data_IF_072368602529
#
_entry.id   IF_072368602529
#
_cell.length_a   1.000
_cell.length_b   1.000
_cell.length_c   1.000
_cell.angle_alpha   90.00
_cell.angle_beta   90.00
_cell.angle_gamma   90.00
#
_symmetry.space_group_name_H-M   'P 1'
#
loop_
_entity.id
_entity.type
_entity.pdbx_description
1 polymer ?
#
# COMPACT_ATOMS: atom_id res chain seq x y z
N UNK A 1 -2.84 -66.12 16.75
CA UNK A 1 -1.68 -65.76 17.00
C UNK A 1 -0.61 -64.44 16.64
N UNK A 2 -0.51 -63.80 17.31
CA UNK A 2 0.39 -62.45 17.42
C UNK A 2 0.61 -61.61 15.93
N UNK A 3 0.55 -60.62 15.93
CA UNK A 3 0.91 -59.29 15.55
C UNK A 3 2.91 -59.29 15.08
N UNK A 4 3.13 -58.36 14.18
CA UNK A 4 4.06 -57.74 14.60
C UNK A 4 4.87 -56.98 12.71
N UNK A 5 4.60 -55.75 12.57
CA UNK A 5 5.23 -54.95 12.11
C UNK A 5 6.21 -55.45 10.20
N UNK A 6 5.93 -55.00 9.39
CA UNK A 6 7.03 -53.42 9.22
C UNK A 6 6.39 -52.35 8.00
N UNK A 7 6.53 -50.94 8.14
CA UNK A 7 6.39 -50.15 7.27
C UNK A 7 7.43 -49.63 6.23
N UNK A 8 7.83 -48.92 5.93
CA UNK A 8 8.04 -48.36 4.51
C UNK A 8 9.31 -48.61 3.95
N UNK A 9 9.35 -47.99 2.72
CA UNK A 9 10.96 -48.20 1.57
C UNK A 9 9.81 -47.51 0.34
N UNK A 10 9.36 -46.74 0.37
CA UNK A 10 9.16 -45.74 -0.86
C UNK A 10 10.15 -44.20 -0.48
N UNK A 11 11.52 -44.29 -1.64
CA UNK A 11 11.83 -43.23 -1.78
C UNK A 11 11.06 -41.41 -2.10
N UNK A 12 10.33 -40.82 -0.85
CA UNK A 12 10.62 -39.23 -1.53
C UNK A 12 11.99 -38.61 -1.58
N UNK A 13 12.41 -37.90 -2.56
CA UNK A 13 13.09 -37.26 -2.78
C UNK A 13 13.85 -35.75 -1.61
N UNK A 14 14.68 -35.62 -0.88
CA UNK A 14 14.82 -35.28 0.38
C UNK A 14 14.78 -33.61 -0.53
N UNK A 15 13.92 -32.85 0.37
CA UNK A 15 13.72 -31.12 -0.26
C UNK A 15 15.08 -30.92 1.57
N UNK A 16 15.48 -30.73 1.08
CA UNK A 16 16.49 -30.25 1.97
C UNK A 16 16.62 -28.79 2.62
N UNK A 17 15.42 -28.53 3.55
CA UNK A 17 15.06 -27.54 3.98
C UNK A 17 16.65 -27.30 4.88
N UNK A 18 17.34 -26.27 5.11
CA UNK A 18 18.21 -26.08 5.99
C UNK A 18 17.37 -24.84 7.05
N UNK A 19 17.24 -25.57 8.31
CA UNK A 19 16.64 -24.53 9.67
C UNK A 19 17.83 -24.22 10.21
N UNK A 20 17.94 -22.93 9.80
CA UNK A 20 19.20 -21.77 10.74
C UNK A 20 18.61 -20.57 10.87
N UNK A 21 17.00 -19.95 11.17
CA UNK A 21 16.94 -18.78 11.86
C UNK A 21 17.12 -18.88 13.12
N UNK A 22 18.10 -18.85 14.14
CA UNK A 22 18.17 -18.73 15.18
C UNK A 22 17.71 -17.80 15.71
N UNK A 23 16.87 -17.38 16.83
CA UNK A 23 16.18 -16.29 17.43
C UNK A 23 16.81 -15.50 17.65
N UNK A 24 17.21 -14.31 17.35
CA UNK A 24 17.63 -12.87 18.80
C UNK A 24 16.37 -12.04 18.29
N UNK A 25 15.31 -12.26 20.01
CA UNK A 25 14.98 -11.16 20.35
C UNK A 25 13.61 -9.98 19.93
N UNK A 26 12.89 -10.49 19.33
CA UNK A 26 11.39 -9.58 19.76
C UNK A 26 11.83 -8.44 20.39
N UNK A 27 11.47 -7.14 20.07
CA UNK A 27 10.19 -5.86 20.79
C UNK A 27 10.40 -4.97 19.64
N UNK A 28 9.60 -4.93 18.37
CA UNK A 28 8.92 -4.59 17.53
C UNK A 28 7.84 -5.64 16.71
N UNK A 29 7.31 -6.83 17.21
CA UNK A 29 6.47 -7.70 16.36
C UNK A 29 5.27 -7.38 17.27
N UNK A 30 4.75 -6.28 16.84
CA UNK A 30 3.08 -5.85 17.21
C UNK A 30 2.20 -7.19 16.59
N UNK A 31 1.84 -7.40 17.23
CA UNK A 31 0.21 -8.01 16.85
C UNK A 31 -0.45 -7.74 16.16
N UNK A 32 -1.11 -8.16 15.15
CA UNK A 32 -1.81 -7.59 14.25
C UNK A 32 -3.11 -6.57 14.52
N UNK A 33 -2.73 -5.45 14.84
CA UNK A 33 -3.58 -4.59 15.10
C UNK A 33 -4.28 -3.57 14.10
N UNK A 34 -4.08 -3.94 12.80
CA UNK A 34 -4.54 -3.64 11.60
C UNK A 34 -6.40 -3.64 11.26
N UNK A 35 -7.03 -3.49 12.31
CA UNK A 35 -8.20 -3.20 11.71
C UNK A 35 -8.52 -1.69 12.61
N UNK A 36 -8.12 -1.60 13.48
CA UNK A 36 -8.02 0.04 14.39
C UNK A 36 -6.88 0.77 13.53
N UNK A 37 -5.69 0.60 13.19
CA UNK A 37 -4.63 1.43 12.76
C UNK A 37 -5.02 2.26 11.65
N UNK A 38 -6.03 1.65 10.44
CA UNK A 38 -6.64 2.22 9.27
C UNK A 38 -7.20 3.13 9.68
N UNK A 39 -7.65 3.92 10.52
CA UNK A 39 -8.03 5.28 10.90
C UNK A 39 -7.21 6.87 11.12
N UNK A 40 -5.70 6.29 12.08
CA UNK A 40 -5.89 7.34 12.71
C UNK A 40 -4.42 8.12 12.31
N UNK A 41 -3.80 7.95 10.94
CA UNK A 41 -3.22 8.61 9.73
C UNK A 41 -3.90 9.06 9.08
N UNK A 42 -4.81 8.61 9.00
CA UNK A 42 -5.77 9.48 7.59
C UNK A 42 -6.81 10.52 8.31
N UNK A 43 -7.10 10.54 9.39
CA UNK A 43 -7.83 12.26 9.99
C UNK A 43 -7.21 13.47 9.22
N UNK A 44 -6.04 13.49 9.62
CA UNK A 44 -5.47 15.07 9.02
C UNK A 44 -6.04 15.43 7.41
N UNK A 45 -6.14 14.37 6.68
CA UNK A 45 -6.52 14.81 5.28
C UNK A 45 -7.80 14.33 4.99
N UNK A 46 -8.33 13.50 6.02
CA UNK A 46 -9.97 13.59 5.41
C UNK A 46 -10.65 15.03 6.09
N UNK A 47 -10.13 15.25 7.19
CA UNK A 47 -10.56 16.58 7.78
C UNK A 47 -10.65 17.68 7.03
N UNK A 48 -9.24 17.77 6.01
CA UNK A 48 -9.34 19.19 5.29
C UNK A 48 -10.23 18.88 3.90
N UNK A 49 -10.53 17.63 3.68
CA UNK A 49 -11.24 17.31 2.80
C UNK A 49 -12.44 17.48 2.61
N UNK A 50 -12.81 17.36 4.47
CA UNK A 50 -14.63 17.60 4.80
C UNK A 50 -14.90 18.99 4.84
N UNK A 51 -13.23 19.50 5.40
CA UNK A 51 -13.22 21.11 5.74
C UNK A 51 -13.77 22.25 4.00
N UNK A 52 -13.48 21.23 3.09
CA UNK A 52 -12.73 21.79 1.41
C UNK A 52 -14.27 21.55 1.46
N UNK A 53 -15.02 20.52 1.55
CA UNK A 53 -16.39 20.53 1.34
C UNK A 53 -17.50 21.42 1.89
N UNK A 54 -17.69 21.11 3.04
CA UNK A 54 -17.98 22.53 3.97
C UNK A 54 -17.93 23.69 3.79
N UNK A 55 -16.91 23.74 3.02
CA UNK A 55 -16.41 25.85 2.60
C UNK A 55 -17.00 25.71 1.16
N UNK A 56 -17.64 24.85 0.65
CA UNK A 56 -17.87 24.68 -0.67
C UNK A 56 -19.83 24.66 -0.65
N UNK A 57 -20.26 24.60 0.68
CA UNK A 57 -21.53 24.16 0.95
C UNK A 57 -22.15 23.16 0.23
N UNK A 58 -21.21 22.02 -0.47
CA UNK A 58 -21.32 21.23 -0.79
C UNK A 58 -22.59 19.73 0.05
N UNK A 59 -23.94 19.47 -0.30
CA UNK A 59 -23.96 18.53 1.29
C UNK A 59 -23.64 17.24 0.67
N UNK A 60 -24.12 16.82 2.02
CA UNK A 60 -23.65 15.45 1.96
C UNK A 60 -24.04 14.17 1.44
N UNK A 61 -23.16 13.46 0.81
CA UNK A 61 -23.57 12.46 0.01
C UNK A 61 -24.35 11.33 0.13
N UNK A 62 -25.83 10.74 -0.14
CA UNK A 62 -26.33 9.67 0.16
C UNK A 62 -25.37 9.00 0.86
N UNK A 63 -25.94 8.19 1.76
CA UNK A 63 -24.82 6.92 1.77
C UNK A 63 -25.77 5.36 1.18
N UNK A 64 -24.96 4.70 0.59
CA UNK A 64 -25.07 3.22 0.19
C UNK A 64 -25.74 2.67 1.32
N UNK A 65 -26.75 1.88 0.46
CA UNK A 65 -27.53 0.87 1.76
C UNK A 65 -26.66 -0.19 1.88
N UNK A 66 -26.76 -0.93 3.21
CA UNK A 66 -25.89 -1.93 3.87
C UNK A 66 -26.21 -3.11 3.17
N UNK A 67 -25.10 -3.83 2.68
CA UNK A 67 -25.98 -5.43 2.03
C UNK A 67 -26.66 -6.03 2.89
N UNK A 68 -27.15 -7.58 2.46
CA UNK A 68 -28.17 -7.71 3.56
C UNK A 68 -27.33 -8.66 4.40
N UNK A 69 -26.00 -8.99 4.30
CA UNK A 69 -25.26 -9.90 4.42
C UNK A 69 -24.76 -8.41 6.21
N UNK A 70 -24.26 -7.75 5.67
CA UNK A 70 -23.89 -6.47 6.31
C UNK A 70 -24.82 -5.74 7.53
N UNK A 71 -26.62 -6.13 7.31
CA UNK A 71 -27.04 -5.66 7.74
C UNK A 71 -27.27 -6.67 8.83
N UNK A 72 -27.79 -8.09 8.75
CA UNK A 72 -27.61 -9.04 9.78
C UNK A 72 -25.77 -9.17 10.40
N UNK A 73 -24.68 -8.14 10.13
CA UNK A 73 -23.63 -8.97 11.19
C UNK A 73 -23.68 -7.31 12.17
N UNK A 74 -24.23 -6.28 11.58
CA UNK A 74 -24.83 -5.20 12.67
C UNK A 74 -25.64 -5.62 13.52
N UNK A 75 -26.78 -6.19 13.07
CA UNK A 75 -27.74 -6.63 14.26
C UNK A 75 -27.23 -8.18 14.62
N UNK A 76 -26.26 -9.04 14.59
CA UNK A 76 -26.00 -9.90 15.56
C UNK A 76 -24.68 -9.61 16.16
N UNK A 77 -23.88 -8.53 15.41
CA UNK A 77 -22.81 -8.49 16.20
C UNK A 77 -22.82 -7.89 17.69
N UNK A 78 -24.06 -7.04 18.53
CA UNK A 78 -24.51 -6.28 19.03
C UNK A 78 -24.65 -7.67 19.93
N UNK A 79 -25.69 -8.66 20.01
CA UNK A 79 -25.38 -9.75 20.43
C UNK A 79 -24.67 -10.79 21.06
N UNK A 80 -23.51 -10.73 19.85
CA UNK A 80 -22.60 -11.28 20.27
C UNK A 80 -21.47 -10.64 21.26
N UNK A 81 -21.04 -9.16 20.91
CA UNK A 81 -20.34 -8.48 21.60
C UNK A 81 -21.30 -8.66 23.79
N UNK A 82 -22.26 -8.64 23.83
CA UNK A 82 -22.82 -8.51 25.24
C UNK A 82 -22.97 -10.29 25.55
N UNK A 83 -22.56 -11.29 25.06
CA UNK A 83 -22.60 -12.39 25.44
C UNK A 83 -21.07 -12.85 25.56
N UNK A 84 -20.35 -11.68 24.93
CA UNK A 84 -18.68 -11.95 24.71
C UNK A 84 -18.00 -10.71 24.98
N UNK A 85 -17.82 -9.69 25.93
CA UNK A 85 -17.58 -8.32 25.92
C UNK A 85 -15.73 -8.35 25.43
N UNK A 86 -15.17 -9.54 25.97
CA UNK A 86 -14.00 -9.52 25.61
C UNK A 86 -13.16 -10.48 24.51
N UNK A 87 -14.22 -10.58 23.73
CA UNK A 87 -13.65 -11.19 21.97
C UNK A 87 -13.65 -10.26 21.65
N UNK A 88 -12.03 -10.64 20.76
CA UNK A 88 -11.37 -10.30 19.00
C UNK A 88 -12.69 -9.81 18.24
N UNK A 89 -12.83 -8.64 17.79
CA UNK A 89 -13.61 -8.53 16.80
C UNK A 89 -13.83 -9.12 15.32
N UNK A 90 -12.29 -9.72 14.89
CA UNK A 90 -12.01 -10.53 13.96
C UNK A 90 -12.76 -12.20 14.17
N UNK A 91 -13.14 -12.48 15.65
CA UNK A 91 -13.78 -13.71 15.74
C UNK A 91 -14.97 -13.24 15.81
N UNK A 92 -15.31 -12.26 16.42
CA UNK A 92 -17.02 -12.23 16.15
C UNK A 92 -17.86 -12.03 14.81
N UNK A 93 -16.76 -11.37 13.68
CA UNK A 93 -16.93 -11.52 12.47
C UNK A 93 -17.30 -13.37 11.88
N UNK A 94 -16.25 -13.43 12.15
CA UNK A 94 -16.12 -15.27 11.71
C UNK A 94 -17.53 -16.39 12.78
N UNK A 95 -17.94 -15.70 13.65
CA UNK A 95 -19.34 -16.42 14.30
C UNK A 95 -20.10 -15.87 13.07
N UNK A 96 -20.23 -14.56 12.94
CA UNK A 96 -21.30 -13.55 12.29
C UNK A 96 -22.15 -14.74 10.80
N UNK A 97 -20.44 -14.41 10.01
CA UNK A 97 -20.08 -15.57 9.16
C UNK A 97 -20.82 -17.09 8.76
N UNK A 98 -20.16 -17.54 10.09
CA UNK A 98 -20.66 -19.43 10.19
C UNK A 98 -22.50 -19.55 10.33
N UNK A 99 -23.11 -17.77 11.15
CA UNK A 99 -24.54 -18.34 11.44
C UNK A 99 -25.24 -18.04 10.42
N UNK A 100 -24.91 -16.61 9.53
CA UNK A 100 -25.28 -16.35 8.14
C UNK A 100 -25.01 -17.41 6.95
N UNK A 101 -24.07 -18.20 7.01
CA UNK A 101 -24.86 -19.56 6.21
C UNK A 101 -25.34 -20.36 6.62
N UNK A 102 -25.38 -20.90 7.94
CA UNK A 102 -26.24 -21.72 8.28
C UNK A 102 -27.84 -20.98 8.72
N UNK A 103 -27.99 -19.74 8.02
CA UNK A 103 -29.43 -19.31 8.00
C UNK A 103 -30.31 -20.09 6.54
N UNK A 104 -31.60 -20.29 6.89
CA UNK A 104 -32.50 -20.56 5.98
C UNK A 104 -32.49 -19.47 4.26
N UNK A 105 -33.14 -20.02 3.91
CA UNK A 105 -32.88 -18.92 2.71
C UNK A 105 -33.89 -18.07 2.66
N UNK A 106 -35.08 -18.41 3.67
CA UNK A 106 -36.17 -17.52 3.18
C UNK A 106 -35.55 -16.54 4.39
N UNK A 107 -35.32 -16.36 5.65
CA UNK A 107 -34.54 -15.54 6.12
C UNK A 107 -33.71 -14.75 5.86
N UNK A 108 -32.38 -15.40 4.72
CA UNK A 108 -32.01 -14.51 4.26
C UNK A 108 -32.62 -13.92 3.19
N UNK A 109 -34.05 -14.16 2.58
CA UNK A 109 -34.31 -13.54 1.46
C UNK A 109 -35.84 -12.26 2.44
N UNK A 110 -35.35 -12.23 3.38
CA UNK A 110 -36.35 -10.57 4.13
C UNK A 110 -35.27 -9.98 4.20
N UNK A 111 -33.84 -10.46 4.49
CA UNK A 111 -32.49 -9.26 4.16
C UNK A 111 -32.35 -8.40 2.70
N UNK A 112 -32.63 -9.58 1.49
CA UNK A 112 -32.67 -9.48 0.30
C UNK A 112 -33.55 -8.37 -0.44
N UNK A 113 -34.85 -8.51 0.63
CA UNK A 113 -36.57 -7.79 0.02
C UNK A 113 -35.87 -6.26 0.54
N UNK A 114 -35.74 -6.53 2.18
CA UNK A 114 -35.36 -4.95 2.63
C UNK A 114 -34.17 -4.08 2.18
N UNK A 115 -33.10 -4.80 1.02
CA UNK A 115 -32.22 -3.97 0.69
C UNK A 115 -32.66 -3.62 -0.58
N UNK A 116 -33.41 -4.48 -1.44
CA UNK A 116 -33.98 -4.06 -2.31
C UNK A 116 -35.14 -2.51 -2.68
N UNK A 117 -35.52 -2.51 -1.60
CA UNK A 117 -36.39 -1.04 -0.98
C UNK A 117 -35.53 -0.39 -1.00
N UNK A 118 -34.70 -0.33 0.26
CA UNK A 118 -33.67 0.50 0.12
C UNK A 118 -32.92 0.92 -0.99
N UNK A 119 -32.13 -0.11 -1.56
CA UNK A 119 -31.32 0.40 -2.88
C UNK A 119 -32.23 1.16 -4.27
N UNK A 120 -33.86 1.25 -4.39
CA UNK A 120 -34.69 1.76 -4.59
C UNK A 120 -34.48 3.03 -4.47
N UNK A 121 -34.88 3.63 -2.96
CA UNK A 121 -34.69 4.50 -2.13
C UNK A 121 -33.57 5.25 -2.20
N UNK A 122 -32.32 4.73 -2.51
CA UNK A 122 -30.76 5.19 -2.34
C UNK A 122 -30.79 6.03 -4.00
N UNK A 123 -31.30 4.89 -4.94
CA UNK A 123 -30.94 5.30 -6.00
C UNK A 123 -32.00 6.37 -6.96
N UNK A 124 -33.03 6.90 -6.02
CA UNK A 124 -34.13 8.31 -6.19
C UNK A 124 -33.11 9.42 -5.35
N UNK A 125 -32.67 9.48 -4.23
CA UNK A 125 -31.98 10.30 -3.39
C UNK A 125 -30.84 10.86 -4.20
N UNK A 126 -30.22 9.36 -4.50
CA UNK A 126 -28.94 9.93 -4.77
C UNK A 126 -28.47 10.95 -6.46
N UNK A 127 -30.04 10.65 -7.61
CA UNK A 127 -30.44 11.27 -8.31
C UNK A 127 -30.72 12.69 -7.76
N UNK A 128 -31.41 12.86 -7.22
CA UNK A 128 -32.23 14.01 -6.99
C UNK A 128 -30.42 14.83 -6.05
N UNK A 129 -29.70 14.21 -5.49
CA UNK A 129 -28.72 14.71 -4.91
C UNK A 129 -28.16 15.35 -6.25
N UNK A 130 -27.46 14.23 -7.04
CA UNK A 130 -26.44 14.75 -8.35
C UNK A 130 -27.53 15.91 -9.03
N UNK A 131 -28.40 16.06 -9.38
CA UNK A 131 -29.17 16.90 -10.10
C UNK A 131 -29.23 18.28 -9.08
N UNK A 132 -28.82 18.35 -7.78
CA UNK A 132 -28.58 19.42 -7.15
C UNK A 132 -27.14 20.22 -6.89
N UNK A 133 -26.48 19.28 -7.33
CA UNK A 133 -25.14 19.91 -6.95
C UNK A 133 -24.72 21.13 -8.43
N UNK A 134 -24.57 21.95 -8.32
CA UNK A 134 -23.31 22.82 -9.34
C UNK A 134 -21.58 22.65 -10.10
N UNK A 135 -21.94 22.59 -11.18
CA UNK A 135 -21.06 22.28 -12.30
C UNK A 135 -19.46 22.52 -11.36
N UNK A 136 -19.09 23.48 -10.82
CA UNK A 136 -18.30 23.84 -9.59
C UNK A 136 -18.20 22.72 -8.56
N UNK A 137 -18.99 22.50 -7.80
CA UNK A 137 -18.98 21.70 -6.77
C UNK A 137 -18.59 20.06 -7.31
N UNK A 138 -19.33 19.87 -8.67
CA UNK A 138 -19.06 18.72 -8.97
C UNK A 138 -17.14 18.80 -9.57
N UNK A 139 -16.72 19.51 -10.28
CA UNK A 139 -15.32 19.93 -10.20
C UNK A 139 -14.81 19.56 -8.88
N UNK A 140 -14.64 20.36 -7.89
CA UNK A 140 -14.70 20.06 -6.62
C UNK A 140 -13.93 18.23 -6.09
N UNK A 141 -15.67 18.00 -6.19
CA UNK A 141 -15.65 16.46 -5.79
C UNK A 141 -14.67 15.64 -6.42
N UNK A 142 -14.31 15.98 -8.47
CA UNK A 142 -13.50 15.26 -8.80
C UNK A 142 -12.39 15.31 -8.49
N UNK A 143 -11.88 16.59 -8.31
CA UNK A 143 -10.11 16.68 -7.78
C UNK A 143 -10.35 16.33 -6.13
N UNK A 144 -11.54 16.44 -5.41
CA UNK A 144 -10.92 15.51 -4.03
C UNK A 144 -10.88 13.89 -4.71
N UNK A 145 -11.57 13.57 -5.23
CA UNK A 145 -11.83 11.75 -5.62
C UNK A 145 -10.40 11.61 -6.77
N UNK A 146 -10.07 12.56 -7.03
CA UNK A 146 -8.47 11.92 -7.59
C UNK A 146 -7.08 12.52 -6.84
N UNK A 147 -7.66 12.91 -5.91
CA UNK A 147 -6.48 13.76 -4.61
C UNK A 147 -6.26 12.13 -3.83
N UNK A 148 -7.73 11.51 -3.60
CA UNK A 148 -7.38 10.24 -2.69
C UNK A 148 -6.95 8.95 -3.54
N UNK A 149 -7.30 9.16 -4.93
CA UNK A 149 -6.69 8.11 -6.11
C UNK A 149 -5.23 7.98 -6.01
N UNK A 150 -4.85 9.43 -6.07
CA UNK A 150 -3.41 9.56 -6.14
C UNK A 150 -2.89 9.23 -4.72
N UNK A 151 -3.42 9.91 -3.64
CA UNK A 151 -2.20 9.38 -2.24
C UNK A 151 -2.60 8.07 -2.01
N UNK A 152 -3.31 7.10 -2.47
CA UNK A 152 -4.28 5.92 -2.56
C UNK A 152 -2.55 5.22 -3.37
N UNK A 153 -2.54 4.96 -4.72
CA UNK A 153 -1.29 4.86 -5.27
C UNK A 153 0.00 5.30 -5.10
N UNK A 154 0.59 6.48 -4.41
CA UNK A 154 1.27 6.80 -4.16
C UNK A 154 1.83 5.94 -2.32
N UNK A 155 0.75 5.35 -1.87
CA UNK A 155 0.76 4.53 -0.37
C UNK A 155 1.64 3.45 -0.85
N UNK A 156 0.66 2.46 -2.51
CA UNK A 156 0.64 1.21 -2.71
C UNK A 156 2.39 1.10 -3.29
N UNK A 157 3.06 2.11 -3.74
CA UNK A 157 4.63 2.18 -4.21
C UNK A 157 4.59 2.51 -2.98
N UNK A 158 5.12 3.20 -2.15
CA UNK A 158 5.29 3.58 -1.01
C UNK A 158 5.85 1.82 -0.81
N UNK A 159 4.68 1.33 -0.25
CA UNK A 159 4.83 -0.29 0.15
C UNK A 159 5.53 -1.13 -0.66
N UNK A 160 5.34 -1.12 -2.19
CA UNK A 160 5.92 -2.14 -3.20
C UNK A 160 7.42 -1.64 -3.36
N UNK A 161 7.97 -0.04 -2.93
CA UNK A 161 9.13 0.10 -2.54
C UNK A 161 9.91 -0.44 -1.40
N UNK A 162 9.14 -0.92 -0.40
CA UNK A 162 9.44 -1.16 1.09
C UNK A 162 9.96 -2.45 0.77
N UNK A 163 8.69 -3.35 -0.02
CA UNK A 163 9.28 -5.03 0.18
C UNK A 163 9.71 -5.38 -0.71
N UNK A 164 10.19 -4.57 -1.54
CA UNK A 164 11.42 -5.08 -2.57
C UNK A 164 12.53 -4.57 -2.22
N UNK A 165 12.44 -3.86 -1.32
CA UNK A 165 14.03 -3.59 -0.49
C UNK A 165 14.69 -2.38 -1.57
N UNK A 166 13.77 -1.06 -2.14
CA UNK A 166 14.70 -0.51 -2.84
C UNK A 166 15.74 0.30 -2.48
N UNK A 167 16.86 -0.11 -3.18
CA UNK A 167 17.89 1.04 -2.99
C UNK A 167 17.84 2.12 -2.61
N UNK A 168 18.66 2.55 -1.48
CA UNK A 168 18.35 3.96 -0.84
C UNK A 168 19.30 5.12 -1.28
N UNK A 169 19.13 6.39 -2.02
CA UNK A 169 20.01 6.84 -2.19
C UNK A 169 21.29 6.95 -1.20
N UNK A 170 22.57 7.43 -1.53
CA UNK A 170 23.51 7.86 -0.31
C UNK A 170 23.61 9.13 0.27
N UNK A 171 23.97 9.42 1.20
CA UNK A 171 23.63 10.72 1.99
C UNK A 171 24.47 11.48 1.27
N UNK A 172 24.34 12.95 1.14
CA UNK A 172 25.59 14.13 0.38
C UNK A 172 26.48 13.92 1.65
N UNK A 173 27.82 14.44 1.05
CA UNK A 173 28.61 14.85 1.70
C UNK A 173 28.46 15.55 2.84
N UNK A 174 27.56 16.85 2.90
CA UNK A 174 27.49 17.84 3.97
C UNK A 174 26.69 17.03 4.79
N UNK A 175 25.55 15.86 4.31
CA UNK A 175 24.41 15.45 5.70
C UNK A 175 25.47 14.73 5.95
N UNK A 176 26.29 13.53 5.47
CA UNK A 176 27.21 12.81 6.33
C UNK A 176 28.02 13.30 7.40
N UNK A 177 28.34 14.28 6.94
CA UNK A 177 29.37 15.97 7.82
C UNK A 177 28.65 15.62 9.13
N UNK A 178 27.19 16.13 8.76
CA UNK A 178 26.45 16.14 9.67
C UNK A 178 25.77 15.09 10.47
N UNK A 179 26.14 14.10 10.08
CA UNK A 179 25.47 12.72 10.99
C UNK A 179 26.84 12.65 12.13
N UNK A 180 28.16 12.62 11.37
CA UNK A 180 29.00 12.38 12.15
C UNK A 180 29.12 13.59 13.47
N UNK A 181 29.16 14.74 13.14
CA UNK A 181 28.84 16.22 13.96
C UNK A 181 27.31 15.18 14.79
N UNK A 182 26.66 15.09 14.53
CA UNK A 182 25.24 14.67 15.62
C UNK A 182 26.27 13.92 16.66
N UNK A 183 26.73 12.78 15.94
CA UNK A 183 27.20 11.06 16.61
C UNK A 183 28.48 11.71 17.94
N UNK A 184 29.21 12.72 17.44
CA UNK A 184 30.54 13.17 18.33
C UNK A 184 29.67 14.37 19.33
N UNK A 185 29.12 15.00 18.95
CA UNK A 185 27.86 15.88 20.04
C UNK A 185 26.75 15.45 20.93
N UNK A 186 25.96 14.37 20.61
CA UNK A 186 25.28 13.28 20.87
C UNK A 186 23.89 14.67 20.58
N UNK A 187 23.98 15.82 19.96
CA UNK A 187 22.88 16.11 19.21
C UNK A 187 22.00 15.55 18.28
N UNK A 188 20.71 15.80 18.32
CA UNK A 188 19.55 15.27 17.32
C UNK A 188 19.38 15.57 15.92
N UNK A 189 19.66 15.15 15.10
CA UNK A 189 20.02 16.04 13.33
C UNK A 189 19.27 16.74 13.41
N UNK A 190 18.15 16.76 13.95
CA UNK A 190 17.06 17.60 14.02
C UNK A 190 17.14 19.79 14.35
N UNK A 191 18.04 19.26 15.83
CA UNK A 191 18.81 20.34 16.22
C UNK A 191 19.62 20.88 15.49
N UNK A 192 20.64 20.26 14.58
CA UNK A 192 21.57 20.54 14.22
C UNK A 192 20.91 21.10 12.95
N UNK A 193 19.98 20.05 12.17
CA UNK A 193 19.75 21.26 10.52
C UNK A 193 18.98 22.02 10.94
N UNK A 194 18.88 22.89 11.91
CA UNK A 194 18.17 24.11 12.08
C UNK A 194 19.40 25.65 12.24
N UNK A 195 20.69 24.99 12.72
CA UNK A 195 21.88 25.94 13.15
C UNK A 195 22.05 26.26 11.65
N UNK A 196 22.08 27.91 11.75
CA UNK A 196 22.92 28.30 10.19
C UNK A 196 24.18 28.39 10.11
N UNK A 197 24.59 28.37 11.21
CA UNK A 197 26.48 28.10 10.95
C UNK A 197 27.06 26.68 10.81
N UNK A 198 26.11 25.38 10.23
CA UNK A 198 26.76 24.66 9.48
C UNK A 198 27.46 24.74 8.35
N UNK A 199 26.56 25.10 7.55
CA UNK A 199 27.37 25.29 6.26
C UNK A 199 28.49 26.12 6.35
N UNK A 200 28.37 27.04 7.15
CA UNK A 200 29.88 28.21 7.70
C UNK A 200 30.68 26.93 7.90
N UNK A 201 29.91 25.81 8.83
CA UNK A 201 31.29 25.29 9.56
C UNK A 201 31.80 24.49 8.61
N UNK A 202 30.94 23.60 7.57
CA UNK A 202 31.65 22.81 6.75
C UNK A 202 32.72 23.79 5.69
N UNK A 203 32.37 24.68 5.60
CA UNK A 203 33.09 25.38 4.42
C UNK A 203 34.68 25.80 4.94
N UNK A 204 34.45 25.98 6.44
CA UNK A 204 35.36 26.00 6.96
C UNK A 204 36.42 24.55 7.16
N UNK A 205 35.46 23.63 6.75
CA UNK A 205 36.95 22.52 6.85
C UNK A 205 37.97 22.60 5.67
N UNK A 206 39.05 22.21 6.39
CA UNK A 206 40.16 21.58 5.52
C UNK A 206 39.74 20.87 4.26
N UNK A 207 40.70 21.43 2.90
CA UNK A 207 39.75 20.81 1.92
C UNK A 207 39.96 19.25 1.55
N UNK A 208 41.10 18.82 2.92
CA UNK A 208 41.32 17.34 2.61
C UNK A 208 40.04 16.63 3.27
N UNK A 209 39.88 17.32 4.32
CA UNK A 209 38.30 16.79 4.85
C UNK A 209 36.91 16.53 4.15
N UNK A 210 36.96 17.59 3.32
CA UNK A 210 35.84 17.71 2.50
C UNK A 210 36.19 16.83 1.41
N UNK A 211 37.39 16.74 0.46
CA UNK A 211 37.59 15.37 -0.40
C UNK A 211 37.44 14.37 0.09
N UNK A 212 37.69 13.85 1.43
CA UNK A 212 37.11 12.15 2.38
C UNK A 212 35.81 12.32 2.25
N UNK A 213 34.72 13.15 2.61
CA UNK A 213 33.57 12.88 2.35
C UNK A 213 33.12 12.62 1.14
N UNK A 214 33.55 13.67 -0.07
CA UNK A 214 33.36 13.23 -1.28
C UNK A 214 33.86 11.51 -1.85
N UNK A 215 34.71 11.65 -1.62
CA UNK A 215 35.68 10.10 -1.93
C UNK A 215 34.36 9.07 -1.36
N UNK A 216 34.21 9.06 -0.20
CA UNK A 216 32.80 8.26 0.14
C UNK A 216 31.88 8.14 -0.40
N UNK A 217 31.18 9.74 -0.61
CA UNK A 217 29.58 9.85 -1.26
C UNK A 217 30.24 9.16 -2.70
N UNK A 218 31.15 9.21 -3.49
CA UNK A 218 31.36 8.85 -4.71
C UNK A 218 31.31 7.30 -4.80
N UNK A 219 32.37 6.41 -3.61
CA UNK A 219 32.43 5.25 -3.66
C UNK A 219 30.96 4.27 -3.41
N UNK A 220 29.88 4.90 -2.41
CA UNK A 220 28.35 4.92 -2.08
C UNK A 220 27.66 5.14 -3.36
N UNK A 221 27.76 6.18 -4.01
CA UNK A 221 26.68 6.30 -5.10
C UNK A 221 27.06 5.36 -6.56
N UNK A 222 28.27 4.90 -6.85
CA UNK A 222 28.92 4.12 -7.79
C UNK A 222 28.03 2.79 -7.38
N UNK A 223 28.37 2.35 -6.06
CA UNK A 223 27.73 0.93 -5.23
C UNK A 223 25.87 0.93 -5.44
N UNK A 224 25.46 2.24 -5.00
CA UNK A 224 23.85 2.78 -4.85
C UNK A 224 23.20 2.11 -6.91
N UNK A 225 24.43 3.00 -7.65
CA UNK A 225 24.04 3.13 -9.02
C UNK A 225 24.04 1.54 -9.70
N UNK A 226 24.70 0.75 -9.03
CA UNK A 226 24.83 -0.87 -9.53
C UNK A 226 23.38 -1.49 -9.05
N UNK A 227 23.53 -1.46 -7.94
CA UNK A 227 22.47 -1.84 -6.85
C UNK A 227 21.36 -1.98 -7.30
N UNK A 228 20.65 -0.68 -7.93
CA UNK A 228 19.68 0.50 -7.97
C UNK A 228 19.45 -0.58 -9.72
N UNK A 229 20.53 -0.79 -10.86
CA UNK A 229 20.36 -1.12 -11.98
C UNK A 229 19.70 -2.41 -11.91
N UNK A 230 20.56 -3.82 -11.23
CA UNK A 230 20.00 -4.94 -10.85
C UNK A 230 18.53 -4.91 -10.09
N UNK A 231 18.33 -4.22 -9.17
CA UNK A 231 16.82 -3.64 -8.78
C UNK A 231 15.86 -3.82 -9.46
N UNK A 232 15.71 -2.53 -10.50
CA UNK A 232 15.43 -2.28 -11.76
C UNK A 232 15.19 -3.51 -12.93
N UNK A 233 16.21 -4.17 -13.16
CA UNK A 233 15.87 -5.62 -13.90
C UNK A 233 14.72 -6.20 -13.24
N UNK A 234 14.73 -6.95 -11.78
CA UNK A 234 14.10 -7.79 -11.08
C UNK A 234 12.64 -7.15 -10.89
N UNK A 235 12.72 -6.01 -11.12
CA UNK A 235 11.10 -4.84 -10.84
C UNK A 235 10.40 -5.21 -12.32
N UNK A 236 10.93 -5.15 -13.37
CA UNK A 236 10.86 -5.34 -14.48
C UNK A 236 10.26 -7.03 -14.97
N UNK A 237 11.14 -7.74 -14.31
CA UNK A 237 10.37 -9.24 -14.70
C UNK A 237 9.70 -9.51 -14.20
N UNK A 238 8.98 -8.97 -12.64
CA UNK A 238 7.97 -9.06 -12.23
C UNK A 238 7.16 -8.17 -12.28
N UNK A 239 6.95 -7.43 -13.31
CA UNK A 239 5.69 -7.11 -14.11
C UNK A 239 5.55 -5.59 -13.24
N UNK A 240 6.36 -5.17 -12.74
CA UNK A 240 5.99 -3.71 -11.94
C UNK A 240 6.88 -2.32 -13.23
N UNK A 241 6.97 -2.33 -14.09
CA UNK A 241 7.21 -1.69 -14.65
C UNK A 241 7.19 -0.21 -14.75
N UNK A 242 6.16 0.53 -13.84
CA UNK A 242 5.38 1.50 -13.23
C UNK A 242 6.44 2.14 -11.84
N UNK A 243 7.44 1.46 -11.25
CA UNK A 243 8.02 1.66 -10.11
C UNK A 243 9.46 1.74 -10.73
N UNK A 244 9.81 1.71 -12.09
CA UNK A 244 11.48 1.50 -12.70
C UNK A 244 11.34 3.17 -13.40
N UNK A 245 12.82 3.35 -13.26
CA UNK A 245 13.17 4.55 -13.95
C UNK A 245 12.77 4.44 -15.17
N UNK A 246 12.13 5.43 -16.36
CA UNK A 246 11.86 5.75 -17.56
C UNK A 246 12.97 5.88 -18.39
N UNK A 247 14.10 5.96 -17.67
CA UNK A 247 15.44 6.12 -18.66
C UNK A 247 15.68 4.23 -18.70
N UNK A 248 15.57 3.27 -17.99
CA UNK A 248 16.17 2.31 -18.25
C UNK A 248 14.83 1.39 -19.06
N UNK A 249 13.51 1.77 -18.84
CA UNK A 249 12.59 1.05 -19.26
C UNK A 249 12.56 1.32 -20.94
N UNK A 250 13.21 2.50 -21.74
CA UNK A 250 13.46 2.91 -22.95
C UNK A 250 14.69 1.80 -23.18
N UNK A 251 15.71 1.69 -22.39
CA UNK A 251 16.85 0.94 -22.97
C UNK A 251 16.49 -0.55 -22.68
N UNK A 252 15.45 -1.19 -22.02
CA UNK A 252 15.25 -2.32 -22.21
C UNK A 252 14.37 -2.83 -23.35
N UNK A 253 13.55 -1.68 -23.98
CA UNK A 253 12.86 -1.70 -25.23
C UNK A 253 13.22 -1.43 -26.17
N UNK A 254 14.48 -0.81 -26.29
CA UNK A 254 15.75 -1.39 -27.51
C UNK A 254 16.24 -2.43 -27.53
N UNK A 255 16.68 -3.69 -26.64
CA UNK A 255 16.86 -4.80 -26.57
C UNK A 255 15.82 -5.59 -27.03
N UNK A 256 14.89 -5.63 -26.95
CA UNK A 256 14.20 -6.34 -27.16
C UNK A 256 13.95 -6.07 -28.99
N UNK A 257 13.71 -7.15 -30.07
CA UNK A 257 13.55 -7.07 -31.16
C UNK A 257 12.31 -6.51 -31.25
N UNK A 258 11.92 -5.13 -31.97
CA UNK A 258 10.37 -4.85 -32.25
C UNK A 258 9.60 -5.95 -32.67
N UNK A 259 8.82 -6.80 -31.80
CA UNK A 259 7.76 -7.34 -31.78
C UNK A 259 7.03 -6.64 -32.95
N UNK A 260 6.75 -7.30 -34.34
CA UNK A 260 6.32 -6.87 -35.37
C UNK A 260 4.84 -6.14 -35.17
N UNK A 261 4.65 -5.37 -34.84
CA UNK A 261 3.85 -4.56 -34.89
C UNK A 261 3.46 -4.61 -36.54
N UNK A 262 3.84 -4.94 -37.19
CA UNK A 262 3.30 -4.89 -38.48
C UNK A 262 2.78 -6.23 -39.11
N UNK A 263 2.86 -7.22 -37.91
CA UNK A 263 2.30 -8.66 -38.37
C UNK A 263 1.02 -8.38 -37.78
N UNK A 264 0.74 -7.53 -36.54
CA UNK A 264 -0.59 -7.34 -36.14
C UNK A 264 -1.51 -6.39 -37.20
N UNK A 265 -0.84 -4.90 -37.58
CA UNK A 265 -1.70 -4.62 -38.46
C UNK A 265 -1.81 -4.62 -39.94
N UNK A 266 -1.37 -5.96 -40.38
CA UNK A 266 -0.95 -6.72 -41.43
C UNK A 266 -2.12 -7.51 -41.37
N UNK A 267 -2.40 -8.46 -40.24
CA UNK A 267 -3.98 -9.50 -39.70
C UNK A 267 -5.45 -8.85 -39.26
N UNK A 268 -4.91 -7.42 -39.17
CA UNK A 268 -6.30 -6.70 -39.07
C UNK A 268 -6.60 -6.02 -40.15
N UNK A 269 -5.65 -5.66 -40.98
CA UNK A 269 -6.23 -5.43 -42.70
C UNK A 269 -6.91 -6.39 -43.52
N UNK A 270 -5.95 -7.53 -43.06
CA UNK A 270 -6.33 -8.97 -43.76
C UNK A 270 -7.90 -8.88 -43.09
N UNK A 271 -8.31 -9.35 -42.18
CA UNK A 271 -9.60 -9.63 -41.24
C UNK A 271 -10.67 -8.17 -41.70
N UNK A 272 -10.24 -7.07 -42.40
CA UNK A 272 -11.42 -6.03 -42.62
C UNK A 272 -12.08 -6.01 -44.22
N UNK A 273 -10.76 -6.89 -44.71
CA UNK A 273 -11.04 -7.65 -46.26
C UNK A 273 -11.39 -8.35 -46.94
N UNK A 274 -12.16 -9.11 -45.33
CA UNK A 274 -13.10 -10.51 -46.02
C UNK A 274 -15.11 -9.70 -45.22
#
# INVERSE_FOLDING_TARGET
MAAKTFFTGVLLKSFNFTPNKVLLNNSYRAPLVNTAVLNLRSHASAVTATEKLKGLNIPDKPKRPLSPYLRFVENYKHSVLKENPDIKITEVVKKCAEKWNSMSEEEKQKYKENYKIESEKYSQTISDYNKSLTNEQIQALKEIALEKKTKKQKRKMKKLCKDTNKPKRPLLPLTMYMMEVCQMSNIPLKELMKDPDIRKKWESLPESDRKRYEEVYQRKKAKYDQDLLEWEKIMIEDGHQNAVRQRTLKETNSYLPPVRLSLYKNIVSEMQRI
#
